data_IF_058871444571
#
_entry.id   IF_058871444571
#
_cell.length_a   1.000
_cell.length_b   1.000
_cell.length_c   1.000
_cell.angle_alpha   90.00
_cell.angle_beta   90.00
_cell.angle_gamma   90.00
#
_symmetry.space_group_name_H-M   'P 1'
#
loop_
_entity.id
_entity.type
_entity.pdbx_description
1 polymer ?
#
# COMPACT_ATOMS: atom_id res chain seq x y z
N UNK A 1 6.40 -26.81 6.64
CA UNK A 1 7.85 -26.33 6.77
C UNK A 1 8.22 -25.17 5.72
N UNK A 2 8.54 -24.37 6.19
CA UNK A 2 9.52 -22.98 5.77
C UNK A 2 10.60 -23.55 4.61
N UNK A 3 10.65 -24.05 3.89
CA UNK A 3 11.85 -24.02 2.46
C UNK A 3 11.79 -22.95 1.79
N UNK A 4 13.32 -22.92 0.98
CA UNK A 4 13.59 -22.33 0.25
C UNK A 4 12.97 -22.79 -0.98
N UNK A 5 12.33 -23.58 -1.44
CA UNK A 5 11.36 -24.08 -2.40
C UNK A 5 9.49 -24.36 -1.86
N UNK A 6 9.67 -23.41 -0.32
CA UNK A 6 8.56 -23.55 -0.62
C UNK A 6 7.32 -22.76 -1.33
N UNK A 7 6.14 -22.92 -1.37
CA UNK A 7 5.13 -21.78 -1.90
C UNK A 7 5.42 -20.26 -1.46
N UNK A 8 5.46 -20.22 -2.59
CA UNK A 8 5.77 -18.23 -2.57
C UNK A 8 4.03 -17.97 -2.25
N UNK A 9 3.58 -17.20 -0.91
CA UNK A 9 2.68 -16.33 -0.82
C UNK A 9 2.94 -15.16 -1.39
N UNK A 10 3.64 -14.08 -1.37
CA UNK A 10 4.20 -13.08 -2.03
C UNK A 10 5.43 -12.60 -1.79
N UNK A 11 6.00 -11.12 -2.29
CA UNK A 11 6.62 -10.83 -2.26
C UNK A 11 6.40 -9.69 -1.54
N UNK A 12 7.35 -9.08 -0.41
CA UNK A 12 7.44 -7.77 0.23
C UNK A 12 8.80 -7.26 0.34
N UNK A 13 8.12 -6.02 -0.12
CA UNK A 13 9.00 -4.67 -0.28
C UNK A 13 9.95 -4.56 0.69
N UNK A 14 11.11 -3.88 0.87
CA UNK A 14 11.76 -2.92 1.97
C UNK A 14 10.83 -1.77 2.87
N UNK A 15 10.78 -2.05 4.24
CA UNK A 15 10.17 -1.33 5.01
C UNK A 15 8.74 -1.86 4.67
N UNK A 16 7.94 -3.00 4.56
CA UNK A 16 6.94 -3.33 4.35
C UNK A 16 6.84 -3.87 6.03
N UNK A 17 5.48 -3.74 6.65
CA UNK A 17 5.40 -3.93 7.70
C UNK A 17 4.36 -5.66 8.65
N UNK A 18 5.25 -6.33 8.98
CA UNK A 18 5.48 -7.54 9.74
C UNK A 18 4.61 -7.25 10.88
N UNK A 19 3.43 -8.41 11.57
CA UNK A 19 3.68 -8.64 12.87
C UNK A 19 4.10 -10.16 13.17
N UNK A 20 5.38 -10.28 13.82
CA UNK A 20 5.88 -11.69 14.58
C UNK A 20 4.90 -12.07 15.22
N UNK A 21 4.52 -13.41 15.12
CA UNK A 21 3.61 -14.25 15.43
C UNK A 21 4.57 -14.99 16.51
N UNK A 22 4.62 -15.19 17.55
CA UNK A 22 4.83 -16.01 18.26
C UNK A 22 4.50 -17.83 18.39
N UNK A 23 5.92 -18.62 18.50
CA UNK A 23 5.57 -19.86 18.01
C UNK A 23 5.95 -20.87 19.42
N UNK A 24 5.55 -21.68 19.16
CA UNK A 24 6.07 -22.80 20.80
C UNK A 24 7.38 -23.04 20.46
N UNK A 25 7.86 -23.06 21.37
CA UNK A 25 9.66 -23.36 21.29
C UNK A 25 9.89 -25.05 20.08
N UNK A 26 9.55 -26.14 20.33
CA UNK A 26 9.38 -27.40 19.37
C UNK A 26 8.91 -26.51 18.14
N UNK A 27 8.39 -25.38 17.39
CA UNK A 27 7.70 -25.27 15.95
C UNK A 27 9.04 -24.14 16.15
N UNK A 28 9.41 -22.86 16.74
CA UNK A 28 10.34 -21.95 16.40
C UNK A 28 11.68 -23.04 16.19
N UNK A 29 11.96 -24.48 16.92
CA UNK A 29 13.53 -25.12 16.69
C UNK A 29 13.28 -25.73 14.89
N UNK A 30 12.28 -25.99 14.83
CA UNK A 30 12.02 -26.20 13.78
C UNK A 30 12.18 -25.64 12.59
N UNK A 31 11.84 -23.97 12.34
CA UNK A 31 11.75 -23.62 11.92
C UNK A 31 12.62 -22.21 12.07
N UNK A 32 13.97 -22.39 12.77
CA UNK A 32 15.25 -22.30 12.89
C UNK A 32 16.11 -20.88 11.30
N UNK A 33 16.11 -20.32 11.55
CA UNK A 33 16.23 -18.90 10.53
C UNK A 33 15.18 -18.49 9.96
N UNK A 34 14.20 -18.44 10.10
CA UNK A 34 12.55 -18.26 9.83
C UNK A 34 12.05 -17.79 11.11
N UNK A 35 11.03 -16.61 10.64
CA UNK A 35 10.37 -15.81 11.38
C UNK A 35 8.59 -15.95 11.12
N UNK A 36 7.79 -16.66 11.82
CA UNK A 36 6.60 -16.74 11.65
C UNK A 36 6.05 -15.63 11.61
N UNK A 37 5.54 -14.52 10.59
CA UNK A 37 4.72 -13.22 10.87
C UNK A 37 3.12 -13.22 10.22
N UNK A 38 2.63 -12.18 10.41
CA UNK A 38 1.22 -11.94 9.93
C UNK A 38 1.48 -10.65 8.76
N UNK A 39 0.59 -11.05 8.11
CA UNK A 39 0.38 -9.49 7.16
C UNK A 39 -0.44 -8.56 7.50
N UNK A 40 -0.41 -7.57 6.75
CA UNK A 40 -2.02 -6.92 7.33
C UNK A 40 -2.88 -6.96 6.89
N UNK A 41 -3.08 -8.30 5.75
CA UNK A 41 -4.15 -8.34 4.97
C UNK A 41 -4.51 -9.53 6.16
N UNK A 42 -3.92 -10.25 7.46
CA UNK A 42 -3.92 -11.12 7.90
C UNK A 42 -3.45 -12.62 7.97
N UNK A 43 -3.27 -12.78 6.68
CA UNK A 43 -2.56 -13.90 5.69
C UNK A 43 -1.33 -13.93 6.88
N UNK A 44 -1.28 -15.58 7.01
CA UNK A 44 0.21 -15.92 7.99
C UNK A 44 1.44 -16.21 7.03
N UNK A 45 2.74 -16.09 7.67
CA UNK A 45 3.40 -16.73 6.79
C UNK A 45 4.92 -16.72 7.23
N UNK A 46 6.31 -17.61 6.42
CA UNK A 46 7.18 -17.41 7.28
C UNK A 46 7.81 -16.79 6.62
N UNK A 47 9.01 -15.76 6.98
CA UNK A 47 9.99 -14.61 6.22
C UNK A 47 11.39 -15.02 7.08
N UNK A 48 12.45 -14.77 6.20
CA UNK A 48 13.90 -15.06 6.57
C UNK A 48 14.44 -14.09 8.01
N UNK A 49 14.77 -14.51 9.14
CA UNK A 49 15.08 -13.79 10.25
C UNK A 49 15.72 -12.65 9.92
N UNK A 50 16.39 -13.11 9.19
CA UNK A 50 17.71 -12.10 8.67
C UNK A 50 17.38 -10.30 8.02
N UNK A 51 16.11 -11.14 7.04
CA UNK A 51 15.06 -10.20 6.98
C UNK A 51 14.27 -8.98 7.48
N UNK A 52 14.15 -8.97 8.61
CA UNK A 52 13.64 -8.30 9.90
C UNK A 52 14.33 -7.21 10.39
N UNK A 53 14.09 -6.60 10.72
CA UNK A 53 14.20 -5.21 11.34
C UNK A 53 13.17 -4.96 12.41
N UNK A 54 13.39 -4.77 13.81
CA UNK A 54 12.47 -4.50 15.15
C UNK A 54 12.48 -2.92 14.39
N UNK A 55 10.80 -2.57 14.44
CA UNK A 55 10.00 -1.23 14.53
C UNK A 55 10.43 -0.57 16.43
N UNK A 56 11.28 0.69 16.26
CA UNK A 56 10.99 0.86 17.73
C UNK A 56 9.90 1.54 18.13
N UNK A 57 8.46 0.85 17.56
CA UNK A 57 7.20 1.78 18.08
C UNK A 57 6.51 0.65 18.01
N UNK A 58 5.47 0.47 18.80
CA UNK A 58 4.39 -0.12 19.28
C UNK A 58 3.74 -0.29 17.89
N UNK A 59 3.50 -0.56 17.00
CA UNK A 59 2.67 -0.31 16.04
C UNK A 59 1.52 -1.32 15.71
N UNK A 60 0.25 -0.99 16.88
CA UNK A 60 -0.95 -1.72 17.23
C UNK A 60 -1.65 -0.87 16.41
N UNK A 61 -1.70 -0.22 15.27
CA UNK A 61 -3.08 0.64 14.71
C UNK A 61 -3.20 -0.46 13.56
N UNK A 62 -2.64 -1.02 12.67
CA UNK A 62 -2.46 -2.05 11.56
C UNK A 62 -2.97 -3.32 12.31
N UNK A 63 -3.04 -3.61 13.31
CA UNK A 63 -3.12 -4.80 14.47
C UNK A 63 -3.63 -4.22 15.31
N UNK A 64 -5.11 -5.25 15.61
CA UNK A 64 -5.73 -5.32 16.72
C UNK A 64 -5.35 -6.11 17.93
N UNK A 65 -5.46 -5.34 18.91
CA UNK A 65 -4.66 -5.76 20.46
C UNK A 65 -5.29 -7.02 20.67
N UNK A 66 -6.15 -7.36 20.68
CA UNK A 66 -6.90 -8.30 21.43
C UNK A 66 -6.54 -9.88 20.81
N UNK A 67 -6.67 -9.91 18.99
CA UNK A 67 -6.49 -11.40 18.47
C UNK A 67 -5.36 -11.14 17.76
N UNK A 68 -4.47 -9.67 17.33
CA UNK A 68 -3.76 -9.31 16.80
C UNK A 68 -4.04 -9.67 14.84
N UNK A 69 -5.10 -9.61 14.55
CA UNK A 69 -5.69 -9.48 13.47
C UNK A 69 -5.49 -7.76 12.67
N UNK A 70 -5.10 -8.02 11.44
CA UNK A 70 -4.81 -6.72 10.77
C UNK A 70 -6.35 -5.86 10.73
N UNK A 71 -5.47 -4.86 10.12
CA UNK A 71 -6.62 -3.62 9.92
C UNK A 71 -7.20 -4.02 8.44
N UNK A 72 -8.41 -4.54 8.17
CA UNK A 72 -9.24 -4.39 6.81
C UNK A 72 -10.78 -4.18 6.82
N UNK A 73 -11.21 -3.99 6.05
CA UNK A 73 -13.22 -3.45 5.44
C UNK A 73 -13.44 -4.94 6.46
N UNK A 74 -13.35 -6.27 6.56
CA UNK A 74 -13.82 -7.46 7.09
C UNK A 74 -14.00 -7.14 8.49
N UNK A 75 -12.50 -6.97 8.97
CA UNK A 75 -12.33 -6.51 10.51
C UNK A 75 -13.08 -5.14 11.17
N UNK A 76 -12.99 -3.98 10.32
CA UNK A 76 -14.08 -3.20 10.82
C UNK A 76 -15.34 -3.00 10.58
N UNK A 77 -16.35 -3.72 9.78
CA UNK A 77 -17.26 -4.33 9.79
C UNK A 77 -17.71 -5.19 10.55
N UNK A 78 -17.10 -6.79 11.06
CA UNK A 78 -17.18 -7.25 12.14
C UNK A 78 -17.02 -6.75 13.50
N UNK A 79 -16.23 -5.32 13.79
CA UNK A 79 -15.90 -4.98 15.15
C UNK A 79 -16.94 -3.67 15.34
N UNK A 80 -17.89 -3.46 14.23
CA UNK A 80 -18.88 -2.34 14.00
C UNK A 80 -17.81 -1.10 14.09
N UNK A 81 -16.51 -1.20 13.79
CA UNK A 81 -15.81 0.28 13.33
C UNK A 81 -15.77 0.95 11.78
N UNK A 82 -16.04 2.15 11.83
CA UNK A 82 -15.96 2.72 10.78
C UNK A 82 -14.23 2.93 10.39
N UNK A 83 -14.28 2.38 8.79
CA UNK A 83 -12.57 2.53 8.70
C UNK A 83 -12.06 3.93 8.35
N UNK A 84 -12.56 4.72 8.81
CA UNK A 84 -11.98 6.39 8.98
C UNK A 84 -11.70 6.18 10.36
N UNK A 85 -12.05 5.79 10.98
CA UNK A 85 -11.28 5.74 12.23
C UNK A 85 -10.21 4.66 12.68
N UNK A 86 -10.42 3.59 12.00
CA UNK A 86 -9.08 3.18 11.87
C UNK A 86 -7.81 3.99 11.01
N UNK A 87 -8.15 4.78 9.61
CA UNK A 87 -6.60 5.65 9.46
C UNK A 87 -6.52 6.20 10.53
N UNK A 88 -7.82 6.74 11.32
CA UNK A 88 -7.21 7.75 12.24
C UNK A 88 -6.30 7.17 13.40
N UNK A 89 -6.49 6.27 13.85
CA UNK A 89 -5.78 5.37 14.74
C UNK A 89 -4.20 4.99 14.18
N UNK A 90 -4.23 4.41 12.66
CA UNK A 90 -2.71 4.71 11.93
C UNK A 90 -2.18 5.56 12.45
N UNK A 91 -2.94 7.01 11.89
CA UNK A 91 -2.24 8.42 12.06
C UNK A 91 -1.99 8.93 13.25
N UNK A 92 -2.63 8.81 14.58
CA UNK A 92 -2.38 9.35 15.86
C UNK A 92 -0.91 8.38 16.39
N UNK A 93 -1.13 7.15 15.86
CA UNK A 93 0.13 6.02 16.24
C UNK A 93 1.82 6.16 16.01
N UNK A 94 1.25 6.31 14.39
CA UNK A 94 2.90 6.59 13.37
C UNK A 94 3.20 7.49 12.84
N UNK A 95 2.08 8.52 12.77
CA UNK A 95 2.65 9.82 12.11
C UNK A 95 1.96 11.22 13.30
N UNK A 96 2.15 10.63 14.50
CA UNK A 96 1.94 11.96 15.28
C UNK A 96 0.44 12.61 15.17
N UNK A 97 -0.70 11.85 14.63
CA UNK A 97 -1.38 12.25 13.75
C UNK A 97 -1.80 13.46 12.79
N UNK A 98 -0.69 13.85 12.04
CA UNK A 98 -0.58 14.35 10.75
C UNK A 98 -0.68 14.03 9.64
N UNK A 99 -1.73 14.17 8.96
CA UNK A 99 -1.77 14.14 7.49
C UNK A 99 -1.01 14.36 6.47
N UNK A 100 -0.35 14.85 6.85
CA UNK A 100 0.94 16.03 5.35
C UNK A 100 2.04 14.99 5.88
N UNK A 101 2.26 14.42 7.07
CA UNK A 101 3.66 13.63 7.43
C UNK A 101 2.91 11.96 6.55
N UNK A 102 2.41 11.75 7.11
CA UNK A 102 1.44 10.33 5.94
C UNK A 102 1.77 10.43 4.45
N UNK A 103 1.13 11.61 4.32
CA UNK A 103 1.14 11.70 2.80
C UNK A 103 2.39 11.74 2.13
N UNK A 104 3.21 12.47 2.61
CA UNK A 104 4.11 12.56 2.20
C UNK A 104 4.80 10.97 2.25
N UNK A 105 4.82 9.97 3.52
CA UNK A 105 4.92 8.93 3.62
C UNK A 105 4.45 7.67 2.71
N UNK A 106 3.32 7.84 2.31
CA UNK A 106 2.97 7.15 0.98
C UNK A 106 3.69 7.33 -0.22
N UNK A 107 3.55 8.81 -0.95
CA UNK A 107 4.18 9.29 -2.02
C UNK A 107 5.60 8.66 -2.11
N UNK A 108 6.77 8.87 -0.79
CA UNK A 108 7.81 8.22 -0.85
C UNK A 108 7.93 6.80 -0.92
N UNK A 109 7.12 5.76 -0.61
CA UNK A 109 6.56 4.42 -1.11
C UNK A 109 6.40 4.17 -2.08
N UNK A 110 5.70 5.06 -3.22
CA UNK A 110 5.50 5.03 -4.24
C UNK A 110 6.71 4.93 -4.79
N UNK A 111 7.27 6.32 -4.70
CA UNK A 111 8.58 6.62 -5.56
C UNK A 111 9.45 5.62 -5.81
N UNK A 112 9.80 4.55 -4.18
CA UNK A 112 10.56 3.56 -4.30
C UNK A 112 10.77 2.22 -5.64
N UNK A 113 9.64 2.25 -6.22
CA UNK A 113 9.00 0.88 -7.12
C UNK A 113 9.12 1.94 -8.41
N UNK A 114 9.59 3.27 -8.92
CA UNK A 114 10.28 3.65 -10.42
C UNK A 114 11.65 2.48 -10.92
N UNK A 115 10.78 2.59 -11.77
CA UNK A 115 11.30 1.50 -12.94
C UNK A 115 11.03 0.06 -12.62
N UNK A 116 10.12 -0.37 -11.88
CA UNK A 116 9.87 -1.70 -11.74
C UNK A 116 9.27 -2.08 -12.90
N UNK A 117 9.19 -3.03 -13.76
CA UNK A 117 8.63 -3.69 -14.78
C UNK A 117 7.11 -3.39 -14.72
N UNK A 118 5.88 -3.02 -16.00
CA UNK A 118 4.63 -3.52 -15.24
C UNK A 118 4.29 -4.98 -15.59
N UNK A 119 3.57 -5.31 -14.24
CA UNK A 119 2.90 -6.89 -14.39
C UNK A 119 1.64 -6.80 -13.69
N UNK A 120 0.87 -7.00 -14.27
CA UNK A 120 -0.63 -7.72 -14.35
C UNK A 120 -0.82 -8.05 -13.18
N UNK A 121 -1.58 -7.76 -11.87
CA UNK A 121 -1.93 -8.41 -10.71
C UNK A 121 -0.51 -8.37 -9.91
N UNK A 122 0.83 -7.53 -9.97
CA UNK A 122 1.91 -7.16 -9.44
C UNK A 122 2.17 -7.11 -8.34
N UNK A 123 2.48 -6.70 -7.34
CA UNK A 123 2.48 -6.18 -6.15
C UNK A 123 3.97 -5.91 -5.60
N UNK A 124 5.28 -5.98 -6.55
CA UNK A 124 6.54 -6.61 -5.99
C UNK A 124 7.60 -5.70 -6.38
N UNK A 125 8.85 -5.35 -6.46
CA UNK A 125 9.77 -4.94 -7.32
C UNK A 125 10.29 -5.64 -8.10
N UNK A 126 9.52 -7.11 -8.59
CA UNK A 126 10.19 -7.50 -9.46
C UNK A 126 8.87 -7.92 -10.63
N UNK A 127 7.96 -6.87 -10.38
CA UNK A 127 6.80 -6.61 -11.33
C UNK A 127 5.46 -5.79 -10.37
N UNK A 128 5.30 -4.77 -10.90
CA UNK A 128 3.38 -4.50 -10.34
C UNK A 128 2.79 -3.83 -11.43
N UNK A 129 1.22 -3.55 -10.98
CA UNK A 129 0.45 -3.15 -11.55
C UNK A 129 0.45 -1.68 -10.98
N UNK A 130 -0.84 -1.09 -11.97
CA UNK A 130 -1.14 0.67 -11.38
C UNK A 130 -1.63 0.28 -10.16
N UNK A 131 -2.92 -0.26 -9.79
CA UNK A 131 -3.40 -0.33 -8.39
C UNK A 131 -2.39 -1.28 -7.31
N UNK A 132 -1.41 -1.96 -7.58
CA UNK A 132 -0.66 -2.55 -6.96
C UNK A 132 0.47 -1.46 -6.23
N UNK A 133 0.82 -0.37 -7.18
CA UNK A 133 1.25 0.38 -6.57
C UNK A 133 1.22 0.85 -5.83
N UNK A 134 -0.13 1.62 -6.33
CA UNK A 134 -0.81 2.52 -5.39
C UNK A 134 -1.43 1.68 -3.65
N UNK A 135 -2.11 0.37 -3.67
CA UNK A 135 -2.01 -0.05 -2.40
C UNK A 135 -1.19 -0.80 -1.71
N UNK A 136 0.11 -1.10 -2.93
CA UNK A 136 1.46 -1.38 -1.87
C UNK A 136 1.96 -0.14 -0.93
N UNK A 137 1.75 0.82 -1.56
CA UNK A 137 2.36 2.24 -0.73
C UNK A 137 1.30 2.53 0.40
N UNK A 138 0.24 2.58 0.32
CA UNK A 138 -0.62 2.29 1.25
C UNK A 138 -0.58 1.44 2.33
N UNK A 139 -0.29 0.54 2.20
CA UNK A 139 -0.31 -0.78 2.69
C UNK A 139 1.08 -0.68 4.02
N UNK A 140 2.63 0.15 3.31
CA UNK A 140 3.36 -0.42 3.46
C UNK A 140 3.50 1.08 4.70
N UNK A 141 2.51 2.01 4.84
CA UNK A 141 1.96 3.56 5.76
C UNK A 141 1.42 2.72 6.68
N UNK A 142 0.85 1.38 6.70
CA UNK A 142 -0.05 0.89 7.79
C UNK A 142 -1.33 1.09 7.49
N UNK A 143 -2.12 1.78 5.91
CA UNK A 143 -3.37 1.44 5.64
C UNK A 143 -3.92 0.82 4.56
N UNK A 144 -4.54 0.01 4.61
CA UNK A 144 -5.29 -0.91 3.74
C UNK A 144 -6.38 0.20 2.63
N UNK A 145 -5.97 -0.07 1.48
CA UNK A 145 -7.18 0.46 0.71
C UNK A 145 -7.75 -0.82 -0.69
N UNK A 146 -8.73 -0.36 -0.93
CA UNK A 146 -9.14 -1.73 -2.31
C UNK A 146 -8.12 -1.65 -2.98
N UNK A 147 -8.17 -3.37 -3.27
CA UNK A 147 -6.57 -3.42 -4.14
C UNK A 147 -6.89 -3.18 -5.44
N UNK A 148 -8.23 -3.11 -6.42
CA UNK A 148 -8.05 -2.36 -7.51
C UNK A 148 -8.73 -1.13 -7.81
N UNK A 149 -8.44 -0.74 -9.48
CA UNK A 149 -9.09 0.54 -9.36
C UNK A 149 -9.86 0.95 -9.37
N UNK A 150 -10.35 1.20 -8.37
CA UNK A 150 -11.80 1.70 -7.88
C UNK A 150 -12.07 2.03 -6.51
N UNK A 151 -13.06 2.91 -6.59
CA UNK A 151 -13.19 3.67 -5.31
C UNK A 151 -14.32 3.01 -4.93
N UNK A 152 -14.34 2.13 -3.48
CA UNK A 152 -15.86 1.26 -2.81
C UNK A 152 -16.46 1.91 -1.50
N UNK A 153 -17.55 1.44 -1.05
CA UNK A 153 -18.16 1.75 0.00
C UNK A 153 -17.39 0.74 0.72
N UNK A 154 -17.42 1.27 1.68
CA UNK A 154 -17.10 0.78 3.29
C UNK A 154 -15.78 0.30 3.35
N UNK A 155 -14.68 0.53 2.12
CA UNK A 155 -12.81 0.69 2.33
C UNK A 155 -12.95 2.41 2.72
N UNK A 156 -11.19 2.79 3.20
CA UNK A 156 -11.26 4.08 3.39
C UNK A 156 -11.53 5.29 2.20
N UNK A 157 -11.00 4.86 1.20
CA UNK A 157 -10.90 5.37 0.40
C UNK A 157 -12.40 6.02 -0.23
N UNK A 158 -12.67 7.42 -0.37
CA UNK A 158 -14.02 8.14 -0.83
C UNK A 158 -13.25 9.12 -1.85
N UNK A 159 -14.20 9.84 -3.02
CA UNK A 159 -14.17 10.84 -3.97
C UNK A 159 -13.97 12.10 -3.31
N UNK A 160 -13.29 13.02 -3.85
CA UNK A 160 -13.14 14.24 -3.14
C UNK A 160 -12.74 14.93 -4.54
N UNK A 161 -13.51 16.48 -4.54
CA UNK A 161 -13.39 17.08 -6.23
C UNK A 161 -11.86 17.56 -6.11
N UNK A 162 -11.88 17.52 -7.64
CA UNK A 162 -10.81 17.36 -8.38
C UNK A 162 -9.15 18.38 -7.70
N UNK A 163 -10.10 19.49 -7.66
CA UNK A 163 -9.52 21.18 -6.96
C UNK A 163 -8.70 20.98 -5.68
N UNK A 164 -9.24 19.94 -4.68
CA UNK A 164 -9.27 19.85 -3.26
C UNK A 164 -7.79 18.56 -3.15
N UNK A 165 -7.49 18.24 -4.46
CA UNK A 165 -6.50 16.70 -4.45
C UNK A 165 -5.37 17.54 -3.80
N UNK A 166 -4.91 16.37 -2.65
CA UNK A 166 -3.12 16.42 -2.19
C UNK A 166 -2.45 15.34 -2.56
N UNK A 167 -0.93 15.84 -2.09
CA UNK A 167 -0.13 14.33 -2.74
C UNK A 167 -0.42 13.33 -1.49
N UNK A 168 -0.79 12.16 -2.37
CA UNK A 168 -1.16 10.68 -2.01
C UNK A 168 -2.03 10.64 -1.97
N UNK A 169 -3.36 11.36 -2.65
CA UNK A 169 -4.20 10.93 -3.44
C UNK A 169 -3.94 10.51 -4.64
N UNK A 170 -5.06 9.22 -4.79
CA UNK A 170 -5.40 8.58 -5.73
C UNK A 170 -6.28 9.26 -7.19
N UNK A 171 -5.63 9.36 -8.30
CA UNK A 171 -6.25 9.15 -9.61
C UNK A 171 -6.58 8.32 -10.16
N UNK A 172 -7.98 8.73 -10.66
CA UNK A 172 -8.78 7.37 -11.36
C UNK A 172 -8.72 7.66 -13.01
N UNK A 173 -9.00 6.37 -13.34
CA UNK A 173 -8.94 6.66 -14.81
C UNK A 173 -9.22 5.59 -15.63
N UNK A 174 -10.50 4.91 -16.35
CA UNK A 174 -10.81 4.01 -16.69
C UNK A 174 -9.97 3.06 -16.48
N UNK A 175 -10.54 1.79 -15.33
CA UNK A 175 -9.06 0.42 -15.79
C UNK A 175 -7.57 0.73 -15.18
N UNK A 176 -7.49 1.69 -14.98
CA UNK A 176 -6.17 2.42 -13.88
C UNK A 176 -6.68 3.51 -13.21
N UNK A 177 -4.83 3.18 -12.17
CA UNK A 177 -4.99 4.30 -11.29
C UNK A 177 -3.56 5.19 -10.80
N UNK A 178 -3.32 6.07 -10.35
CA UNK A 178 -2.40 6.92 -10.30
C UNK A 178 -2.06 7.22 -8.78
N UNK A 179 -0.78 7.77 -8.12
CA UNK A 179 -0.72 8.34 -6.86
C UNK A 179 -0.54 9.92 -7.40
N UNK A 180 -1.17 10.40 -6.67
CA UNK A 180 -0.96 12.32 -7.27
C UNK A 180 0.13 12.60 -6.21
N UNK A 181 1.50 13.37 -6.78
CA UNK A 181 2.87 13.50 -6.00
C UNK A 181 2.75 15.13 -5.45
N UNK A 182 1.69 15.91 -5.95
CA UNK A 182 1.47 17.44 -5.79
C UNK A 182 2.33 18.03 -6.72
N UNK A 183 2.24 19.35 -7.60
CA UNK A 183 2.74 20.13 -8.19
C UNK A 183 2.23 19.30 -9.45
N UNK A 184 1.01 19.09 -9.89
CA UNK A 184 0.95 18.26 -11.40
C UNK A 184 1.37 17.39 -11.49
N UNK A 185 2.23 16.87 -10.89
CA UNK A 185 2.93 15.08 -11.22
C UNK A 185 1.97 14.21 -10.38
N UNK A 186 2.10 12.59 -11.10
CA UNK A 186 1.64 11.81 -10.82
C UNK A 186 2.37 10.08 -10.67
N UNK A 187 2.47 9.24 -10.10
CA UNK A 187 3.61 8.09 -10.50
C UNK A 187 2.24 7.41 -10.72
N UNK A 188 2.45 6.15 -11.88
CA UNK A 188 1.79 5.31 -11.82
C UNK A 188 2.77 4.00 -12.81
N UNK A 189 1.77 2.42 -12.35
CA UNK A 189 2.43 1.40 -13.31
C UNK A 189 1.87 1.47 -14.24
N UNK A 190 2.45 1.37 -15.42
CA UNK A 190 1.75 1.68 -16.98
C UNK A 190 2.43 0.04 -17.86
N UNK A 191 1.37 -0.70 -18.80
CA UNK A 191 2.32 -1.36 -19.42
C UNK A 191 2.02 -0.62 -21.27
N UNK A 192 1.85 0.33 -21.19
CA UNK A 192 2.12 0.82 -22.01
C UNK A 192 3.14 1.01 -22.59
N UNK A 193 3.26 0.87 -24.34
CA UNK A 193 4.90 0.00 -25.09
C UNK A 193 5.97 0.57 -24.69
N UNK A 194 5.68 2.34 -24.89
CA UNK A 194 7.00 2.81 -24.57
C UNK A 194 7.63 3.07 -23.44
N UNK A 195 7.02 2.63 -22.32
CA UNK A 195 7.36 3.14 -20.88
C UNK A 195 7.20 2.44 -19.98
N UNK A 196 6.67 0.87 -20.63
CA UNK A 196 5.94 -0.17 -19.51
C UNK A 196 6.61 -0.11 -18.34
N UNK A 197 5.90 0.16 -17.18
CA UNK A 197 7.12 -0.07 -15.50
C UNK A 197 5.89 0.89 -14.82
N UNK A 198 6.73 1.57 -13.91
CA UNK A 198 6.72 2.62 -13.17
C UNK A 198 7.28 3.80 -13.23
N UNK A 199 6.25 4.83 -13.98
CA UNK A 199 6.70 6.13 -14.31
C UNK A 199 6.72 7.43 -13.42
N UNK A 200 6.58 8.59 -13.71
CA UNK A 200 6.40 10.18 -13.48
C UNK A 200 6.12 10.36 -14.80
N UNK A 201 4.40 11.13 -14.68
CA UNK A 201 3.98 11.67 -15.23
C UNK A 201 2.94 12.88 -14.82
N UNK A 202 2.87 14.18 -15.86
CA UNK A 202 2.12 15.35 -15.41
C UNK A 202 0.60 15.67 -15.81
N UNK A 203 -0.05 16.28 -15.22
CA UNK A 203 -0.95 17.20 -15.52
C UNK A 203 -1.04 17.80 -16.13
N UNK A 204 -0.19 18.71 -15.95
CA UNK A 204 0.26 20.13 -16.89
C UNK A 204 0.38 19.90 -18.31
N UNK A 205 0.15 20.61 -19.28
CA UNK A 205 0.15 20.40 -20.44
C UNK A 205 1.26 21.34 -20.91
N UNK A 206 2.29 22.55 -19.76
CA UNK A 206 3.58 22.56 -20.22
C UNK A 206 4.35 21.71 -19.37
N UNK A 207 4.51 20.76 -19.13
CA UNK A 207 5.62 19.75 -18.37
C UNK A 207 5.63 18.75 -19.44
N UNK A 208 6.78 17.91 -19.92
CA UNK A 208 7.99 17.52 -21.02
C UNK A 208 6.69 15.85 -20.46
N UNK A 209 6.67 15.49 -19.22
CA UNK A 209 5.60 14.27 -19.04
C UNK A 209 3.99 14.45 -19.14
N UNK A 210 3.47 15.39 -19.65
CA UNK A 210 2.13 15.67 -19.93
C UNK A 210 1.67 14.32 -20.75
N UNK A 211 0.67 14.02 -19.94
CA UNK A 211 -0.48 12.88 -20.73
C UNK A 211 -1.70 13.30 -21.07
N UNK A 212 -1.72 13.62 -22.10
CA UNK A 212 -3.22 14.29 -22.89
C UNK A 212 -4.33 12.89 -22.88
N UNK A 213 -3.42 12.04 -23.16
CA UNK A 213 -5.18 10.68 -23.04
C UNK A 213 -5.22 10.38 -21.53
N UNK A 214 -4.34 10.83 -20.77
CA UNK A 214 -4.75 10.13 -19.34
C UNK A 214 -5.73 11.22 -18.73
N UNK A 215 -5.29 12.72 -18.77
CA UNK A 215 -5.91 14.04 -18.48
C UNK A 215 -7.20 13.60 -19.02
N UNK A 216 -7.61 13.65 -20.28
CA UNK A 216 -8.99 13.31 -20.88
C UNK A 216 -10.05 12.65 -19.68
N UNK A 217 -9.26 11.42 -19.82
CA UNK A 217 -10.21 10.28 -19.08
C UNK A 217 -10.23 10.26 -17.81
N UNK A 218 -9.20 11.60 -16.78
CA UNK A 218 -9.92 11.39 -15.08
C UNK A 218 -11.14 11.32 -14.94
N UNK A 219 -11.15 10.59 -14.55
CA UNK A 219 -12.56 10.12 -14.12
C UNK A 219 -12.97 10.69 -12.30
N UNK A 220 -11.85 10.37 -11.27
CA UNK A 220 -12.28 10.42 -9.74
C UNK A 220 -10.87 11.10 -9.28
N UNK A 221 -10.77 11.47 -8.17
CA UNK A 221 -9.68 11.32 -7.03
C UNK A 221 -10.18 10.99 -5.97
N UNK A 222 -9.09 9.77 -5.35
CA UNK A 222 -10.24 9.81 -4.28
C UNK A 222 -9.17 9.19 -2.79
N UNK A 223 -9.20 10.06 -1.63
CA UNK A 223 -8.81 10.25 -0.83
C UNK A 223 -9.21 9.58 0.72
N UNK A 224 -8.16 9.40 1.41
CA UNK A 224 -8.48 8.75 3.08
C UNK A 224 -8.92 9.82 3.61
N UNK A 225 -8.83 11.03 3.70
CA UNK A 225 -8.68 12.16 4.51
C UNK A 225 -10.06 13.29 4.14
#
# INVERSE_FOLDING_TARGET
>A
LPKVQGVRMMELERGGLLRRVAEAPEEAEAHKGWAKVRLVDGRVGYVRDVALEPVRYEMSAVFSQEEGLPFDEALAKQKGIPAAELVQEALNRWYGGSEEVFRAAVCEQAKKYMGTEYRWGGKSGRGIDCSGLVSSAYMQCGVLIYRDASIVEGWPMHEVPFEEKKPGDALFFPGHVALYLGSGRYIHSTGAAASGGVVLNSLDPADPLYREDLVKCLNAVGSIF
#
